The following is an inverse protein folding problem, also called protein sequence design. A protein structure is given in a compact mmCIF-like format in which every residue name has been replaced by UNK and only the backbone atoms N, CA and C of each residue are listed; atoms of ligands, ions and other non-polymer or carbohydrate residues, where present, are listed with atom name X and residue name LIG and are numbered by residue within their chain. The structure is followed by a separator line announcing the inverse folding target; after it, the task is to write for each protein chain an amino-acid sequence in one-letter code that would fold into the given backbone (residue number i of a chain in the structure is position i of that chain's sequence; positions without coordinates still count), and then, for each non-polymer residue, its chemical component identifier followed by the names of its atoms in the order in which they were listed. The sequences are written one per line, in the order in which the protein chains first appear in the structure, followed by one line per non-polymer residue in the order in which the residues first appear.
data_IF_006556735969
#
_entry.id   IF_006556735969
#
_cell.length_a   1.000
_cell.length_b   1.000
_cell.length_c   1.000
_cell.angle_alpha   90.00
_cell.angle_beta   90.00
_cell.angle_gamma   90.00
#
_symmetry.space_group_name_H-M   'P 1'
#
loop_
_entity.id
_entity.type
_entity.pdbx_description
1 polymer ?
#
# COMPACT_ATOMS: atom_id res chain seq x y z
N UNK A 1 -21.74 3.50 1.21
CA UNK A 1 -21.03 3.94 2.42
C UNK A 1 -20.64 2.89 3.54
N UNK A 2 -19.35 3.23 4.02
CA UNK A 2 -18.59 2.21 4.68
C UNK A 2 -18.74 2.02 6.30
N UNK A 3 -19.17 1.35 7.30
CA UNK A 3 -19.48 1.54 8.79
C UNK A 3 -18.89 0.31 8.89
N UNK A 4 -18.60 0.48 10.28
CA UNK A 4 -18.63 -0.71 11.23
C UNK A 4 -19.38 -0.84 12.31
N UNK A 5 -19.24 -1.94 12.67
CA UNK A 5 -21.09 -3.00 13.76
C UNK A 5 -20.53 -2.36 15.11
N UNK A 6 -19.74 -1.13 15.35
CA UNK A 6 -19.22 -0.39 16.69
C UNK A 6 -20.90 0.30 17.14
N UNK A 7 -21.87 0.66 16.35
CA UNK A 7 -23.00 1.33 16.87
C UNK A 7 -24.05 0.73 15.62
N UNK A 8 -25.17 0.08 16.46
CA UNK A 8 -26.12 -0.39 15.80
C UNK A 8 -26.94 0.53 15.08
N UNK A 9 -27.10 0.75 13.43
CA UNK A 9 -27.92 1.49 12.95
C UNK A 9 -28.90 0.74 12.16
N UNK A 10 -30.16 -0.03 11.91
CA UNK A 10 -31.23 -0.48 11.88
C UNK A 10 -31.36 0.13 10.00
N UNK A 11 -31.58 1.44 9.71
CA UNK A 11 -31.79 2.20 8.37
C UNK A 11 -30.56 2.03 7.54
N UNK A 12 -29.70 2.18 7.82
CA UNK A 12 -28.53 1.94 7.07
C UNK A 12 -28.19 0.39 6.67
N UNK A 13 -28.60 -1.20 7.41
CA UNK A 13 -28.22 -2.30 7.38
C UNK A 13 -28.77 -2.72 6.33
N UNK A 14 -30.19 -1.80 5.91
CA UNK A 14 -31.26 -2.54 4.87
C UNK A 14 -30.13 -2.02 3.41
N UNK A 15 -29.42 -1.09 3.54
CA UNK A 15 -29.25 0.00 2.17
C UNK A 15 -27.95 -1.03 1.55
N UNK A 16 -28.52 -1.43 0.36
CA UNK A 16 -27.50 -1.79 -0.87
C UNK A 16 -26.11 -1.60 -0.78
N UNK A 17 -25.69 -0.41 -0.64
CA UNK A 17 -25.25 0.72 -0.59
C UNK A 17 -24.33 0.64 0.51
N UNK A 18 -24.46 -0.06 1.33
CA UNK A 18 -23.98 0.50 3.02
C UNK A 18 -22.87 -0.99 2.93
N UNK A 19 -22.19 -1.04 3.29
CA UNK A 19 -21.14 -1.88 3.31
C UNK A 19 -20.38 -1.82 5.31
N UNK A 20 -21.26 -3.24 5.86
CA UNK A 20 -20.74 -2.98 7.66
C UNK A 20 -19.24 -3.95 7.54
N UNK A 21 -18.09 -3.26 8.33
CA UNK A 21 -17.34 -4.12 8.22
C UNK A 21 -17.09 -4.44 9.91
N UNK A 22 -16.72 -5.76 10.04
CA UNK A 22 -16.41 -6.45 11.45
C UNK A 22 -15.37 -5.74 12.06
N UNK A 23 -15.70 -4.88 13.30
CA UNK A 23 -14.39 -4.70 14.42
C UNK A 23 -14.24 -5.15 15.67
N UNK A 24 -15.22 -6.11 15.86
CA UNK A 24 -15.38 -7.32 17.27
C UNK A 24 -13.75 -7.46 17.58
N UNK A 25 -13.22 -8.05 16.32
CA UNK A 25 -11.55 -8.72 16.87
C UNK A 25 -10.35 -7.49 16.77
N UNK A 26 -10.71 -6.57 16.60
CA UNK A 26 -9.75 -5.54 16.82
C UNK A 26 -10.46 -5.01 18.83
N UNK A 27 -11.47 -4.65 18.64
CA UNK A 27 -11.87 -4.67 20.55
C UNK A 27 -11.23 -5.32 21.24
N UNK A 28 -11.49 -6.75 20.68
CA UNK A 28 -11.17 -8.27 21.48
C UNK A 28 -9.18 -7.71 21.84
N UNK A 29 -8.83 -7.65 20.97
CA UNK A 29 -7.55 -7.55 20.94
C UNK A 29 -7.01 -6.32 22.04
N UNK A 30 -7.55 -5.24 21.78
CA UNK A 30 -7.08 -4.11 22.44
C UNK A 30 -7.63 -4.43 23.98
N UNK A 31 -8.65 -5.26 24.20
CA UNK A 31 -8.72 -5.37 25.69
C UNK A 31 -7.66 -6.37 26.30
N UNK A 32 -7.43 -7.09 25.52
CA UNK A 32 -6.16 -8.06 26.15
C UNK A 32 -4.96 -7.30 26.12
N UNK A 33 -4.29 -6.26 24.88
CA UNK A 33 -3.28 -5.55 25.64
C UNK A 33 -3.57 -4.51 26.88
N UNK A 34 -4.37 -4.22 26.81
CA UNK A 34 -4.65 -3.60 27.90
C UNK A 34 -4.77 -4.05 29.67
N UNK A 35 -5.29 -5.57 29.33
CA UNK A 35 -5.34 -6.12 30.58
C UNK A 35 -3.74 -6.75 31.09
N UNK A 36 -2.76 -7.02 29.86
CA UNK A 36 -1.37 -7.18 30.08
C UNK A 36 -0.64 -5.93 30.16
N UNK A 37 -0.97 -4.73 30.27
CA UNK A 37 -0.09 -3.28 29.80
C UNK A 37 0.82 -3.50 29.24
N UNK A 38 0.07 -4.07 27.97
CA UNK A 38 1.01 -4.15 26.44
C UNK A 38 0.42 -2.69 25.42
N UNK A 39 1.61 -1.94 24.81
CA UNK A 39 0.92 -0.99 24.20
C UNK A 39 0.04 -0.87 23.10
N UNK A 40 -0.54 -0.25 22.84
CA UNK A 40 -1.80 0.16 21.86
C UNK A 40 -1.34 0.56 20.61
N UNK A 41 0.07 0.91 20.17
CA UNK A 41 0.70 1.52 19.29
C UNK A 41 0.98 1.12 17.92
N UNK A 42 1.42 -0.11 17.79
CA UNK A 42 1.27 -1.19 17.10
C UNK A 42 0.33 -1.96 16.50
N UNK A 43 -0.82 -1.41 17.19
CA UNK A 43 -1.90 -1.89 16.47
C UNK A 43 -2.51 -0.89 15.84
N UNK A 44 -2.38 0.41 16.35
CA UNK A 44 -2.75 1.95 15.45
C UNK A 44 -1.67 1.78 14.48
N UNK A 45 -1.18 1.53 14.46
CA UNK A 45 0.55 2.01 13.37
C UNK A 45 -0.01 1.01 12.17
N UNK A 46 -0.55 1.51 11.21
CA UNK A 46 -1.23 1.14 10.11
C UNK A 46 -0.10 1.04 8.82
N UNK A 47 1.22 1.78 9.00
CA UNK A 47 2.35 2.11 7.98
C UNK A 47 2.56 1.23 7.18
N UNK A 48 3.09 -0.23 8.05
CA UNK A 48 3.71 -1.13 7.51
C UNK A 48 2.40 -2.20 6.27
N UNK A 49 1.34 -1.68 6.94
CA UNK A 49 0.39 -2.49 6.27
C UNK A 49 -0.15 -1.66 4.74
N UNK A 50 -0.15 -0.48 4.73
CA UNK A 50 -0.68 0.66 3.45
C UNK A 50 0.82 0.23 2.66
N UNK A 51 2.40 -0.21 2.80
CA UNK A 51 3.37 0.03 2.25
C UNK A 51 2.95 -1.00 1.71
N UNK A 52 2.73 -2.28 2.42
CA UNK A 52 2.49 -3.81 1.77
C UNK A 52 1.57 -3.95 0.44
N UNK A 53 0.49 -3.00 1.06
CA UNK A 53 -1.18 -3.11 0.21
C UNK A 53 -0.10 -1.95 -1.28
N UNK A 54 0.33 -1.15 -1.13
CA UNK A 54 0.99 -0.03 -2.43
C UNK A 54 1.98 -0.74 -3.09
N UNK A 55 3.35 -2.19 -2.51
CA UNK A 55 4.03 -2.67 -3.44
C UNK A 55 3.02 -3.84 -4.23
N UNK A 56 2.09 -4.41 -3.24
CA UNK A 56 1.26 -5.06 -3.89
C UNK A 56 0.43 -4.35 -4.77
N UNK A 57 0.10 -3.43 -5.07
CA UNK A 57 -0.68 -2.68 -6.00
C UNK A 57 -0.51 -2.75 -7.53
N UNK A 58 1.18 -1.97 -7.79
CA UNK A 58 2.07 -2.00 -8.65
C UNK A 58 2.52 -3.34 -9.18
N UNK A 59 1.75 -3.57 -10.47
CA UNK A 59 2.18 -4.66 -11.17
C UNK A 59 4.21 -4.11 -11.36
N UNK A 60 4.79 -5.18 -11.21
CA UNK A 60 6.14 -4.63 -11.02
C UNK A 60 6.29 -4.50 -12.71
N UNK A 61 6.85 -3.33 -13.38
CA UNK A 61 7.54 -3.17 -13.98
C UNK A 61 8.53 -3.29 -14.73
N UNK A 62 8.35 -4.06 -15.68
CA UNK A 62 9.11 -5.16 -16.26
C UNK A 62 10.51 -3.98 -17.20
N UNK A 63 11.65 -4.34 -16.15
CA UNK A 63 12.66 -4.16 -16.12
C UNK A 63 13.05 -4.67 -17.86
N UNK A 64 12.92 -4.18 -18.74
CA UNK A 64 13.12 -4.27 -20.61
C UNK A 64 14.14 -3.30 -21.19
N UNK A 65 15.28 -2.72 -20.74
CA UNK A 65 15.56 -1.55 -21.54
C UNK A 65 16.72 -1.89 -20.93
N UNK A 66 17.94 -2.89 -22.01
CA UNK A 66 19.45 -3.41 -22.14
C UNK A 66 19.63 -4.28 -23.39
N UNK A 67 18.47 -3.90 -24.35
CA UNK A 67 18.78 -3.83 -25.71
C UNK A 67 19.75 -3.29 -26.49
N UNK A 68 21.21 -4.17 -26.89
CA UNK A 68 22.22 -3.59 -27.68
C UNK A 68 21.68 -2.36 -28.77
N UNK A 69 22.55 -1.51 -28.97
CA UNK A 69 23.06 -0.34 -30.03
C UNK A 69 24.06 -1.38 -30.99
N UNK A 70 23.51 -1.28 -31.85
CA UNK A 70 24.93 -1.55 -33.22
C UNK A 70 24.98 -0.21 -34.22
N UNK A 71 25.96 0.23 -33.61
CA UNK A 71 26.92 1.11 -34.94
C UNK A 71 25.86 2.09 -35.60
N UNK A 72 26.57 3.07 -35.66
CA UNK A 72 26.70 4.48 -37.06
C UNK A 72 28.10 4.90 -36.71
N UNK A 73 29.25 5.00 -38.04
CA UNK A 73 29.96 5.15 -38.31
C UNK A 73 29.48 6.65 -38.91
N UNK A 74 30.60 7.87 -38.77
CA UNK A 74 31.14 8.84 -39.65
C UNK A 74 32.16 9.81 -38.98
N UNK A 75 32.99 10.15 -39.99
CA UNK A 75 34.20 10.86 -39.90
C UNK A 75 34.08 12.58 -39.04
N UNK A 76 34.93 13.11 -39.26
CA UNK A 76 36.05 13.84 -39.86
C UNK A 76 37.15 14.60 -38.55
N UNK A 77 37.80 14.54 -38.77
CA UNK A 77 39.55 14.86 -38.41
C UNK A 77 39.18 16.61 -39.16
N UNK A 78 39.89 17.46 -37.56
CA UNK A 78 40.61 18.54 -37.34
C UNK A 78 41.08 18.73 -36.44
N UNK A 79 42.30 18.17 -36.34
CA UNK A 79 43.41 19.13 -35.91
C UNK A 79 44.02 20.17 -36.71
N UNK A 80 44.69 21.48 -36.41
CA UNK A 80 45.87 21.28 -36.18
C UNK A 80 47.24 21.84 -34.79
N UNK A 81 47.54 21.67 -34.27
CA UNK A 81 48.59 21.76 -34.03
C UNK A 81 49.07 23.65 -33.52
N UNK A 82 49.30 23.74 -32.11
CA UNK A 82 50.10 24.70 -31.60
C UNK A 82 50.65 23.88 -30.07
#
# INVERSE_FOLDING_TARGET
IIGTNAVYHEELLNKEWYISTNVSGLFANVITRLHHGQSLSDLLDNRTIIDKMIKASRPSETKDEQAADPMGQNQNNCDPVV
#
